data_IF_891445679129
#
_entry.id   IF_891445679129
#
_cell.length_a   1.000
_cell.length_b   1.000
_cell.length_c   1.000
_cell.angle_alpha   90.00
_cell.angle_beta   90.00
_cell.angle_gamma   90.00
#
_symmetry.space_group_name_H-M   'P 1'
#
loop_
_entity.id
_entity.type
_entity.pdbx_description
1 polymer ?
#
# COMPACT_ATOMS: atom_id res chain seq x y z
N UNK A 1 11.75 -8.35 -26.03
CA UNK A 1 11.22 -6.99 -24.44
C UNK A 1 11.18 -8.01 -23.22
N UNK A 2 12.06 -8.29 -22.35
CA UNK A 2 11.74 -8.93 -20.60
C UNK A 2 9.63 -8.38 -20.10
N UNK A 3 9.11 -9.62 -19.91
CA UNK A 3 8.07 -9.69 -19.43
C UNK A 3 7.88 -8.85 -18.19
N UNK A 4 6.52 -8.27 -17.93
CA UNK A 4 6.52 -7.35 -16.60
C UNK A 4 6.48 -8.13 -15.28
N UNK A 5 6.40 -9.79 -15.24
CA UNK A 5 6.78 -10.28 -14.52
C UNK A 5 8.35 -10.54 -14.07
N UNK A 6 8.90 -10.78 -15.53
CA UNK A 6 10.36 -11.01 -15.54
C UNK A 6 11.03 -9.39 -14.80
N UNK A 7 10.60 -8.84 -15.14
CA UNK A 7 11.21 -7.32 -14.70
C UNK A 7 11.14 -6.99 -13.27
N UNK A 8 9.90 -7.41 -13.20
CA UNK A 8 9.53 -7.75 -11.43
C UNK A 8 10.38 -8.24 -10.69
N UNK A 9 9.93 -9.87 -11.04
CA UNK A 9 11.36 -10.73 -10.43
C UNK A 9 12.79 -9.93 -10.35
N UNK A 10 13.31 -9.19 -11.68
CA UNK A 10 14.51 -8.99 -11.23
C UNK A 10 14.69 -7.72 -10.34
N UNK A 11 14.18 -6.64 -10.39
CA UNK A 11 14.09 -5.72 -9.64
C UNK A 11 13.21 -5.89 -7.93
N UNK A 12 12.65 -6.91 -7.61
CA UNK A 12 12.23 -7.80 -6.67
C UNK A 12 13.88 -8.25 -5.57
N UNK A 13 14.70 -8.93 -6.86
CA UNK A 13 15.99 -9.91 -6.21
C UNK A 13 17.10 -8.70 -5.49
N UNK A 14 17.05 -7.72 -6.46
CA UNK A 14 17.92 -5.97 -6.21
C UNK A 14 17.38 -5.52 -4.86
N UNK A 15 16.50 -5.45 -4.78
CA UNK A 15 15.59 -4.16 -3.90
C UNK A 15 15.09 -5.02 -2.73
N UNK A 16 14.52 -5.84 -2.57
CA UNK A 16 13.82 -7.62 -1.67
C UNK A 16 14.55 -8.73 -2.13
N UNK A 17 15.49 -8.51 -1.44
CA UNK A 17 15.89 -10.10 -1.76
C UNK A 17 15.62 -10.72 -0.33
N UNK A 18 15.12 -10.62 0.29
CA UNK A 18 14.61 -11.28 1.42
C UNK A 18 13.16 -11.87 0.98
N UNK A 19 12.62 -11.84 0.11
CA UNK A 19 11.14 -11.91 -0.19
C UNK A 19 11.85 -13.04 -1.52
N UNK A 20 11.70 -14.24 -1.54
CA UNK A 20 11.69 -15.47 -2.34
C UNK A 20 10.43 -15.41 -3.23
N UNK A 21 11.21 -15.69 -4.83
CA UNK A 21 9.94 -15.58 -5.44
C UNK A 21 9.76 -17.65 -5.72
N UNK A 22 8.54 -17.89 -6.10
CA UNK A 22 8.02 -19.08 -6.25
C UNK A 22 7.23 -18.77 -7.81
N UNK A 23 7.18 -19.26 -9.03
CA UNK A 23 5.86 -19.48 -9.65
C UNK A 23 5.01 -19.84 -9.78
N UNK A 24 4.25 -19.58 -9.53
CA UNK A 24 2.74 -19.64 -9.63
C UNK A 24 1.17 -19.50 -10.75
N UNK A 25 0.73 -20.65 -10.72
CA UNK A 25 -0.63 -20.39 -12.17
C UNK A 25 -1.35 -19.64 -11.48
N UNK A 26 -1.60 -18.19 -11.47
CA UNK A 26 -2.30 -17.41 -10.66
C UNK A 26 -3.45 -16.96 -11.76
N UNK A 27 -3.12 -16.88 -13.00
CA UNK A 27 -3.88 -16.47 -14.37
C UNK A 27 -3.47 -17.16 -15.58
N UNK A 28 -3.99 -17.18 -16.53
CA UNK A 28 -4.20 -17.96 -17.38
C UNK A 28 -2.67 -17.23 -18.30
N UNK A 29 -2.14 -16.50 -17.52
CA UNK A 29 -0.68 -15.82 -18.39
C UNK A 29 0.68 -16.44 -17.40
N UNK A 30 0.01 -16.98 -16.10
CA UNK A 30 1.17 -17.49 -15.03
C UNK A 30 0.92 -16.44 -14.17
N UNK A 31 2.10 -16.47 -13.25
CA UNK A 31 2.08 -15.28 -12.16
C UNK A 31 3.21 -15.31 -11.22
N UNK A 32 3.16 -15.36 -9.98
CA UNK A 32 4.55 -15.88 -8.73
C UNK A 32 3.57 -15.01 -7.79
N UNK A 33 4.50 -16.03 -6.58
CA UNK A 33 4.38 -14.90 -5.32
C UNK A 33 5.44 -14.49 -4.78
N UNK A 34 6.05 -13.26 -4.40
CA UNK A 34 7.58 -13.45 -3.32
C UNK A 34 6.78 -13.48 -1.54
N UNK A 35 7.61 -14.90 -1.35
CA UNK A 35 7.19 -14.43 0.22
C UNK A 35 8.81 -14.42 1.41
N UNK A 36 8.32 -13.48 2.47
CA UNK A 36 9.42 -13.62 3.30
C UNK A 36 9.43 -12.21 4.30
N UNK A 37 10.40 -11.99 5.59
CA UNK A 37 10.22 -10.88 5.96
C UNK A 37 10.39 -9.88 5.13
N UNK A 38 9.31 -9.09 5.46
CA UNK A 38 9.69 -7.43 5.96
C UNK A 38 9.64 -6.35 6.81
N UNK A 39 10.47 -6.02 7.42
CA UNK A 39 11.17 -5.09 8.54
C UNK A 39 10.86 -3.59 8.21
N UNK A 40 9.99 -2.95 8.36
CA UNK A 40 9.97 -2.03 7.72
C UNK A 40 10.67 -0.40 8.72
N UNK A 41 11.10 -1.05 10.15
CA UNK A 41 12.08 -0.09 10.97
C UNK A 41 12.83 -1.08 11.56
N UNK A 42 14.09 -0.22 10.93
CA UNK A 42 15.04 -1.27 11.31
C UNK A 42 16.00 -0.65 12.39
N UNK A 43 15.74 0.66 12.83
CA UNK A 43 16.31 1.25 14.14
C UNK A 43 15.49 2.35 14.59
N UNK A 44 15.18 2.83 15.91
CA UNK A 44 14.64 4.06 16.79
C UNK A 44 14.86 5.06 16.44
N UNK A 45 16.38 5.07 15.86
CA UNK A 45 17.15 6.63 15.28
C UNK A 45 15.86 7.03 14.17
N UNK A 46 15.84 8.22 14.27
CA UNK A 46 15.00 9.02 13.10
C UNK A 46 13.54 8.68 13.26
N UNK A 47 12.83 7.66 14.34
CA UNK A 47 11.64 7.42 14.46
C UNK A 47 10.71 8.11 14.47
N UNK A 48 11.09 9.42 15.19
CA UNK A 48 9.54 10.46 15.58
C UNK A 48 9.43 11.51 14.03
N UNK A 49 10.66 11.73 13.78
CA UNK A 49 10.11 12.58 12.47
C UNK A 49 9.66 11.18 11.40
N UNK A 50 10.31 10.41 11.00
CA UNK A 50 9.28 9.47 10.18
C UNK A 50 7.83 9.15 10.02
N UNK A 51 7.78 8.59 11.75
CA UNK A 51 6.53 8.87 12.27
C UNK A 51 5.24 10.11 11.70
N UNK A 52 5.85 11.27 12.26
CA UNK A 52 5.35 12.33 11.60
C UNK A 52 5.67 12.62 10.24
N UNK A 53 6.16 12.50 9.38
CA UNK A 53 6.17 12.23 8.12
C UNK A 53 4.95 11.56 7.30
N UNK A 54 5.10 10.34 7.77
CA UNK A 54 3.65 9.60 7.44
C UNK A 54 2.27 10.35 8.29
N UNK A 55 2.59 10.36 9.24
CA UNK A 55 1.48 11.24 9.79
C UNK A 55 0.45 12.47 8.59
N UNK A 56 1.85 13.11 8.24
CA UNK A 56 1.42 14.65 7.53
C UNK A 56 1.08 13.96 5.72
N UNK A 57 1.48 12.64 4.97
CA UNK A 57 1.57 12.36 3.91
C UNK A 57 2.97 13.21 3.23
N UNK A 58 3.93 13.29 4.00
CA UNK A 58 5.24 13.71 3.53
C UNK A 58 6.27 12.55 2.99
N UNK A 59 6.81 13.27 2.09
CA UNK A 59 8.11 12.19 1.12
C UNK A 59 9.07 11.53 2.52
N UNK A 60 9.00 10.16 2.05
CA UNK A 60 9.61 9.47 3.09
C UNK A 60 10.75 8.96 2.59
N UNK A 61 11.75 8.00 2.57
CA UNK A 61 12.61 6.54 1.75
C UNK A 61 12.43 5.41 2.41
N UNK A 62 12.45 4.54 1.20
CA UNK A 62 12.05 3.25 1.08
C UNK A 62 13.23 2.87 1.28
N UNK A 63 14.49 2.44 2.04
CA UNK A 63 15.21 1.88 1.54
C UNK A 63 15.31 0.21 1.38
N UNK A 64 16.63 -0.95 0.51
CA UNK A 64 16.44 -2.17 0.26
C UNK A 64 15.74 -3.17 1.20
N UNK A 65 15.02 -4.23 1.26
CA UNK A 65 14.27 -4.88 2.25
C UNK A 65 13.23 -4.39 2.54
N UNK A 66 12.97 -3.19 1.78
CA UNK A 66 11.44 -2.39 2.49
C UNK A 66 11.40 -1.60 3.94
N UNK A 67 13.03 -1.27 4.39
CA UNK A 67 12.89 -0.42 5.38
C UNK A 67 12.52 0.91 5.26
N UNK A 68 11.93 1.87 5.56
CA UNK A 68 11.41 2.76 6.10
C UNK A 68 12.38 4.23 6.74
N UNK A 69 12.64 5.04 6.12
CA UNK A 69 13.68 6.01 6.69
C UNK A 69 13.03 7.21 6.35
N UNK A 70 13.40 8.53 7.88
CA UNK A 70 13.21 9.75 7.55
C UNK A 70 14.14 10.82 6.33
N UNK A 71 13.94 11.42 5.59
CA UNK A 71 14.61 11.69 4.27
C UNK A 71 15.83 12.36 5.41
N UNK A 72 16.82 12.54 5.29
CA UNK A 72 18.07 12.98 5.33
C UNK A 72 18.49 14.79 4.72
N UNK A 73 17.86 14.83 3.88
CA UNK A 73 17.57 16.50 3.78
C UNK A 73 16.49 17.06 3.75
N UNK A 74 15.01 16.60 4.71
CA UNK A 74 13.88 17.26 5.16
C UNK A 74 14.37 18.24 5.71
N UNK A 75 13.66 19.48 5.56
CA UNK A 75 13.83 20.62 5.94
C UNK A 75 12.58 21.30 6.63
N UNK A 76 11.51 19.80 6.71
CA UNK A 76 10.06 20.48 7.16
C UNK A 76 10.38 20.28 8.76
N UNK A 77 9.20 21.88 9.48
CA UNK A 77 8.97 21.58 10.62
C UNK A 77 7.95 19.89 11.21
N UNK A 78 8.89 19.20 11.94
CA UNK A 78 8.30 18.31 12.81
C UNK A 78 7.44 18.05 14.26
N UNK A 79 6.50 18.02 14.39
CA UNK A 79 5.82 18.12 15.67
C UNK A 79 5.60 16.75 16.41
N UNK A 80 5.32 16.62 17.51
CA UNK A 80 5.53 15.64 18.34
C UNK A 80 4.10 15.11 18.61
N UNK A 81 3.33 14.15 17.98
CA UNK A 81 2.06 13.59 18.50
C UNK A 81 1.92 12.45 19.74
N UNK A 82 0.72 13.03 19.88
CA UNK A 82 0.59 12.28 21.96
C UNK A 82 0.29 10.63 21.67
N UNK A 83 0.11 10.43 20.25
CA UNK A 83 -0.37 8.47 20.46
C UNK A 83 1.67 8.12 20.18
N UNK A 84 2.43 8.89 19.85
CA UNK A 84 3.77 8.67 19.96
C UNK A 84 4.53 8.43 21.40
N UNK A 85 3.94 8.53 22.19
CA UNK A 85 4.54 7.79 23.68
C UNK A 85 4.13 6.91 24.13
N UNK A 86 2.87 5.88 23.22
CA UNK A 86 2.14 4.87 23.46
C UNK A 86 3.33 3.74 22.94
N UNK A 87 3.74 4.72 22.08
CA UNK A 87 4.52 3.39 20.56
C UNK A 87 5.89 2.98 21.07
N UNK A 88 6.11 1.70 21.84
CA UNK A 88 7.01 1.60 22.16
C UNK A 88 8.32 1.03 21.07
N UNK A 89 8.20 -0.10 20.88
CA UNK A 89 9.20 -1.01 19.46
C UNK A 89 8.66 -1.26 18.11
N UNK A 90 8.67 -0.49 17.46
CA UNK A 90 8.14 -0.95 16.05
C UNK A 90 9.16 -1.74 15.05
N UNK A 91 9.85 -2.36 15.87
CA UNK A 91 11.17 -2.98 14.73
C UNK A 91 10.37 -4.66 14.57
N UNK A 92 9.05 -4.75 14.32
CA UNK A 92 8.71 -6.38 14.46
C UNK A 92 8.34 -6.67 13.03
N UNK A 93 9.46 -7.82 12.99
CA UNK A 93 9.06 -8.15 11.58
C UNK A 93 7.70 -8.63 10.98
N UNK A 94 7.71 -8.79 9.88
CA UNK A 94 6.18 -8.95 9.21
C UNK A 94 6.41 -10.24 8.35
N UNK A 95 5.99 -11.44 8.83
CA UNK A 95 5.95 -12.67 7.38
C UNK A 95 4.52 -12.40 6.24
N UNK A 96 5.04 -11.82 5.02
CA UNK A 96 4.01 -11.44 3.76
C UNK A 96 4.18 -12.33 2.78
N UNK A 97 3.17 -12.31 2.14
CA UNK A 97 3.16 -12.90 0.68
C UNK A 97 2.29 -12.04 -0.19
N UNK A 98 3.00 -11.53 -1.13
CA UNK A 98 3.22 -10.78 -2.31
C UNK A 98 2.68 -11.93 -3.75
N UNK A 99 1.63 -11.51 -4.27
CA UNK A 99 0.99 -11.79 -5.79
C UNK A 99 1.14 -11.16 -6.97
N UNK A 100 1.33 -11.22 -7.53
CA UNK A 100 1.51 -10.36 -9.09
C UNK A 100 1.32 -11.67 -10.24
N UNK A 101 0.37 -11.49 -11.41
CA UNK A 101 0.09 -12.13 -12.34
C UNK A 101 1.15 -11.92 -13.34
N UNK A 102 1.57 -10.79 -13.41
CA UNK A 102 2.37 -10.17 -14.78
C UNK A 102 1.91 -9.32 -15.80
N UNK A 103 0.07 -9.36 -15.20
CA UNK A 103 -0.51 -8.73 -16.49
C UNK A 103 -0.98 -7.49 -16.25
N UNK A 104 -1.86 -6.70 -16.34
CA UNK A 104 -2.62 -5.20 -16.16
C UNK A 104 -3.28 -5.29 -14.75
N UNK A 105 -3.39 -6.39 -13.84
CA UNK A 105 -3.37 -6.32 -12.55
C UNK A 105 -2.68 -5.67 -11.78
N UNK A 106 -3.25 -5.64 -10.28
CA UNK A 106 -2.22 -4.64 -9.34
C UNK A 106 -1.95 -5.85 -8.46
N UNK A 107 -0.30 -5.72 -7.64
CA UNK A 107 0.17 -6.57 -7.03
C UNK A 107 -1.07 -7.01 -5.92
N UNK A 108 -0.94 -8.04 -4.79
CA UNK A 108 -1.48 -8.21 -3.78
C UNK A 108 -0.72 -8.60 -2.96
N UNK A 109 -0.99 -8.27 -1.03
CA UNK A 109 -0.04 -8.60 -0.63
C UNK A 109 -0.92 -9.02 0.57
N UNK A 110 -0.70 -10.20 1.43
CA UNK A 110 -0.71 -10.43 2.40
C UNK A 110 -0.29 -10.47 3.98
N UNK A 111 -0.74 -10.37 4.97
CA UNK A 111 0.57 -10.30 6.37
C UNK A 111 -0.11 -12.06 6.91
N UNK A 112 0.74 -12.81 6.73
CA UNK A 112 1.19 -13.79 6.88
C UNK A 112 0.88 -14.20 8.74
N UNK A 113 2.11 -13.59 9.25
CA UNK A 113 2.69 -13.02 10.50
C UNK A 113 3.29 -11.69 11.00
N UNK A 114 2.31 -11.23 12.38
CA UNK A 114 1.27 -11.86 12.94
C UNK A 114 0.17 -11.79 12.43
N UNK A 115 -0.98 -12.76 12.95
CA UNK A 115 -2.32 -13.13 12.49
C UNK A 115 -3.25 -11.94 12.66
N UNK A 116 -3.64 -11.05 11.69
CA UNK A 116 -4.64 -10.01 12.02
C UNK A 116 -5.62 -10.49 12.50
N UNK A 117 -6.15 -9.96 13.55
CA UNK A 117 -7.91 -10.62 13.83
C UNK A 117 -8.55 -9.27 13.15
N UNK A 118 -9.69 -10.21 13.27
CA UNK A 118 -10.78 -9.14 12.28
C UNK A 118 -11.43 -7.93 13.31
N UNK A 119 -11.36 -7.76 14.04
CA UNK A 119 -11.25 -6.10 14.61
C UNK A 119 -10.18 -4.94 14.09
N UNK A 120 -9.35 -6.06 13.91
CA UNK A 120 -7.74 -5.21 13.38
C UNK A 120 -7.22 -5.40 12.15
N UNK A 121 -8.45 -5.50 11.25
CA UNK A 121 -8.24 -5.34 9.74
C UNK A 121 -8.90 -4.67 9.04
N UNK A 122 -8.28 -3.26 9.70
CA UNK A 122 -8.25 -1.36 8.78
C UNK A 122 -7.36 -1.81 8.06
N UNK A 123 -8.32 -1.14 6.66
CA UNK A 123 -7.39 -1.23 5.52
C UNK A 123 -6.70 -2.33 4.77
N UNK A 124 -7.91 -3.33 5.08
CA UNK A 124 -7.46 -4.24 4.66
C UNK A 124 -9.01 -5.06 3.48
N UNK A 125 -8.56 -5.96 2.62
CA UNK A 125 -9.71 -6.24 1.57
C UNK A 125 -10.48 -7.58 2.32
N UNK A 126 -11.76 -7.81 1.79
CA UNK A 126 -13.04 -9.16 1.94
C UNK A 126 -12.57 -10.54 2.06
N UNK A 127 -10.81 -10.65 0.96
CA UNK A 127 -9.70 -11.38 0.67
C UNK A 127 -8.89 -11.96 1.86
N UNK A 128 -8.95 -10.73 2.97
CA UNK A 128 -7.77 -10.57 3.96
C UNK A 128 -6.65 -10.16 3.17
N UNK A 129 -6.33 -9.14 1.87
CA UNK A 129 -5.21 -8.80 1.35
C UNK A 129 -5.21 -7.18 1.69
N UNK A 130 -3.63 -6.83 2.19
CA UNK A 130 -3.79 -5.34 2.46
C UNK A 130 -4.11 -4.17 1.66
N UNK A 131 -4.72 -3.26 1.77
CA UNK A 131 -5.07 -1.96 0.59
C UNK A 131 -3.66 -0.74 1.12
N UNK A 132 -2.61 -0.67 0.69
CA UNK A 132 -1.48 -0.51 1.45
C UNK A 132 -1.64 1.03 0.09
N UNK A 133 -2.66 1.55 -0.10
CA UNK A 133 -3.22 2.87 -1.04
C UNK A 133 -2.61 3.96 -0.08
N UNK A 134 -1.61 5.32 -0.61
CA UNK A 134 -1.52 6.31 0.63
C UNK A 134 -1.93 7.38 -0.30
N UNK A 135 -2.33 8.25 0.30
CA UNK A 135 -3.28 9.77 0.02
C UNK A 135 -2.51 10.36 -1.09
N UNK A 136 -1.02 10.23 -0.93
CA UNK A 136 -0.24 11.46 -1.68
C UNK A 136 0.29 10.87 -3.30
N UNK A 137 -0.05 9.67 -3.18
CA UNK A 137 0.85 8.77 -4.04
C UNK A 137 0.21 8.69 -5.41
N UNK A 138 1.02 8.71 -6.21
CA UNK A 138 0.86 8.33 -7.84
C UNK A 138 0.12 6.97 -7.95
N UNK A 139 -0.98 6.33 -8.45
CA UNK A 139 -1.57 4.74 -8.53
C UNK A 139 -0.71 3.66 -8.95
N UNK A 140 -0.47 3.15 -8.64
CA UNK A 140 0.59 1.67 -9.21
C UNK A 140 0.00 1.98 -10.75
N UNK A 141 1.12 2.22 -12.03
CA UNK A 141 0.90 2.10 -12.98
C UNK A 141 1.53 0.00 -14.03
N UNK A 142 0.45 -0.43 -14.52
CA UNK A 142 1.03 -1.71 -14.47
C UNK A 142 1.97 -1.95 -15.99
N UNK A 143 2.41 -0.95 -16.82
CA UNK A 143 2.86 -0.48 -17.95
C UNK A 143 4.35 0.10 -17.63
N UNK A 144 4.53 0.49 -16.36
CA UNK A 144 5.82 1.34 -15.48
C UNK A 144 6.05 0.82 -14.28
N UNK A 145 5.41 0.56 -13.33
CA UNK A 145 5.77 0.10 -12.10
C UNK A 145 5.88 -1.47 -12.20
N UNK A 146 6.93 -1.99 -11.09
CA UNK A 146 6.99 -3.35 -10.98
C UNK A 146 6.75 -3.96 -9.72
N UNK A 147 6.55 -5.00 -8.80
CA UNK A 147 6.50 -5.16 -7.52
C UNK A 147 7.21 -4.69 -6.53
N UNK A 148 8.47 -4.22 -7.28
CA UNK A 148 9.06 -3.26 -6.56
C UNK A 148 8.86 -2.01 -5.86
N UNK A 149 8.48 -1.96 -7.04
CA UNK A 149 7.86 -0.29 -6.66
C UNK A 149 6.43 0.00 -5.88
N UNK A 150 5.82 -1.29 -5.59
CA UNK A 150 4.95 -2.21 -4.74
C UNK A 150 5.34 -2.00 -3.17
N UNK A 151 6.51 -2.50 -2.94
CA UNK A 151 6.88 -2.77 -1.51
C UNK A 151 6.66 -1.62 -0.46
N UNK A 152 7.54 -0.28 -1.15
CA UNK A 152 6.93 1.07 -0.13
C UNK A 152 5.57 1.38 0.56
N UNK A 153 4.64 1.22 -0.21
CA UNK A 153 3.25 1.56 0.12
C UNK A 153 2.96 0.41 1.20
N UNK A 154 3.57 -1.06 1.31
CA UNK A 154 3.43 -2.63 2.15
C UNK A 154 3.79 -2.32 3.35
N UNK A 155 5.16 -1.37 2.98
CA UNK A 155 5.97 -1.24 4.43
C UNK A 155 5.40 0.23 5.13
N UNK A 156 4.61 1.17 4.51
CA UNK A 156 3.89 2.56 5.19
C UNK A 156 2.45 1.71 6.01
N UNK A 157 2.11 1.15 5.07
CA UNK A 157 0.98 0.41 5.81
C UNK A 157 1.25 -0.61 7.00
N UNK A 158 2.35 -1.34 7.01
CA UNK A 158 3.12 -2.13 7.60
C UNK A 158 2.79 -1.00 9.25
N UNK A 159 3.85 -0.14 8.87
CA UNK A 159 3.84 0.37 10.53
C UNK A 159 3.24 1.54 10.64
N UNK A 160 1.89 1.81 10.38
CA UNK A 160 0.55 2.59 10.37
C UNK A 160 -0.04 1.59 11.29
N UNK A 161 -0.24 -0.25 10.51
CA UNK A 161 -0.72 -0.95 11.50
C UNK A 161 -0.15 -1.68 12.82
N UNK A 162 1.10 -1.29 12.89
CA UNK A 162 1.59 -1.51 14.18
C UNK A 162 1.34 -0.56 14.60
N UNK A 163 1.27 1.11 14.67
CA UNK A 163 0.86 2.16 15.92
C UNK A 163 -0.29 1.87 15.80
N UNK A 164 -1.51 1.83 15.12
CA UNK A 164 -2.90 1.29 15.28
C UNK A 164 -2.91 0.01 16.37
N UNK A 165 -2.36 -0.85 16.30
CA UNK A 165 -2.62 -1.90 17.07
C UNK A 165 -2.21 -1.46 18.29
N UNK A 166 -1.29 -0.73 18.37
CA UNK A 166 -0.39 -0.52 19.72
C UNK A 166 -1.41 1.04 20.71
N UNK A 167 -1.95 2.03 19.70
CA UNK A 167 -2.71 2.85 20.04
C UNK A 167 -4.27 3.69 19.58
N UNK A 168 -4.38 2.33 19.17
CA UNK A 168 -5.67 2.37 18.42
C UNK A 168 -6.21 3.87 17.27
N UNK A 169 -4.41 4.55 16.92
CA UNK A 169 -4.32 5.35 16.38
C UNK A 169 -4.15 5.35 14.76
N UNK A 170 -4.93 5.38 13.52
CA UNK A 170 -4.52 4.85 12.36
C UNK A 170 -3.63 6.90 11.85
N UNK A 171 -2.43 6.52 11.35
CA UNK A 171 -1.75 7.78 11.46
C UNK A 171 -1.92 8.08 9.94
N UNK A 172 -2.22 7.27 8.83
CA UNK A 172 -1.86 7.68 7.79
C UNK A 172 -3.42 8.85 7.45
N UNK A 173 -3.17 9.36 6.39
CA UNK A 173 -4.33 9.77 5.93
C UNK A 173 -5.36 9.04 4.98
N UNK A 174 -6.85 8.94 5.50
CA UNK A 174 -7.65 8.20 5.24
C UNK A 174 -8.43 8.58 3.70
N UNK A 175 -8.36 8.20 2.74
CA UNK A 175 -9.49 8.52 1.83
C UNK A 175 -10.89 7.62 2.41
N UNK A 176 -12.12 8.85 2.34
CA UNK A 176 -13.13 8.49 1.77
C UNK A 176 -13.40 7.12 0.73
N UNK A 177 -13.37 5.50 1.32
CA UNK A 177 -14.23 5.01 0.49
C UNK A 177 -15.10 5.06 0.09
N UNK A 178 -15.87 5.99 -0.30
CA UNK A 178 -17.15 6.55 -0.49
C UNK A 178 -17.20 6.97 -2.10
N UNK A 179 -18.64 6.55 -3.25
CA UNK A 179 -18.56 6.61 -4.39
C UNK A 179 -18.31 7.90 -5.07
N UNK A 180 -18.76 9.06 -3.92
CA UNK A 180 -18.57 10.60 -4.29
C UNK A 180 -16.94 11.06 -4.15
N UNK A 181 -16.35 10.08 -3.47
CA UNK A 181 -15.02 10.53 -3.06
C UNK A 181 -13.86 9.56 -4.07
N UNK A 182 -14.61 8.71 -4.90
CA UNK A 182 -14.31 8.11 -6.15
C UNK A 182 -14.09 8.82 -7.49
N UNK A 183 -15.42 9.46 -7.64
CA UNK A 183 -15.66 10.10 -8.44
C UNK A 183 -15.02 11.81 -8.70
N UNK A 184 -14.72 12.23 -7.68
CA UNK A 184 -13.64 13.29 -7.30
C UNK A 184 -12.50 13.34 -7.87
N UNK A 185 -11.89 11.96 -7.27
CA UNK A 185 -10.48 11.85 -7.59
C UNK A 185 -9.40 10.60 -8.33
N UNK A 186 -10.61 9.79 -8.69
CA UNK A 186 -10.22 8.75 -9.79
C UNK A 186 -10.64 9.39 -11.41
N UNK A 187 -9.68 9.59 -12.23
CA UNK A 187 -10.20 10.06 -13.49
C UNK A 187 -10.70 8.58 -14.36
N UNK A 188 -11.63 9.56 -15.02
CA UNK A 188 -11.85 7.85 -16.08
C UNK A 188 -10.92 7.29 -16.63
N UNK A 189 -9.83 7.83 -17.02
CA UNK A 189 -8.60 7.07 -17.63
C UNK A 189 -7.88 6.11 -16.78
N UNK A 190 -7.67 6.72 -15.19
CA UNK A 190 -6.99 5.87 -14.55
C UNK A 190 -7.71 4.17 -14.23
N UNK A 191 -6.97 3.78 -13.64
CA UNK A 191 -6.61 2.16 -12.98
C UNK A 191 -8.35 2.47 -12.14
N UNK A 192 -9.27 1.77 -12.08
CA UNK A 192 -10.23 1.42 -11.03
C UNK A 192 -9.94 1.04 -9.70
N UNK A 193 -10.24 1.35 -8.68
CA UNK A 193 -10.18 1.22 -7.38
C UNK A 193 -10.25 -0.17 -7.12
N UNK A 194 -11.28 -0.82 -7.87
CA UNK A 194 -11.45 -2.35 -7.78
C UNK A 194 -10.12 -3.48 -8.24
N UNK A 195 -9.02 -2.66 -8.84
CA UNK A 195 -8.14 -3.17 -9.33
C UNK A 195 -8.32 -4.40 -10.47
N UNK A 196 -9.11 -4.19 -11.13
CA UNK A 196 -9.23 -5.41 -12.32
C UNK A 196 -8.33 -5.19 -13.23
N UNK A 197 -7.89 -4.33 -13.14
CA UNK A 197 -6.95 -3.69 -14.51
C UNK A 197 -7.44 -2.97 -15.52
N UNK A 198 -8.74 -2.53 -15.28
CA UNK A 198 -9.51 -1.93 -15.82
C UNK A 198 -9.82 -0.47 -15.45
N UNK A 199 -9.71 0.13 -16.73
CA UNK A 199 -10.00 2.09 -16.17
C UNK A 199 -11.38 2.03 -15.71
N UNK A 200 -10.95 3.31 -15.11
CA UNK A 200 -12.40 3.21 -14.32
C UNK A 200 -13.78 3.47 -14.86
N UNK A 201 -13.69 4.54 -15.88
CA UNK A 201 -14.90 4.30 -16.70
C UNK A 201 -15.55 3.15 -17.37
N UNK A 202 -14.69 2.46 -17.34
CA UNK A 202 -15.43 0.61 -17.77
C UNK A 202 -14.95 -0.14 -16.88
N UNK A 203 -15.36 -0.01 -15.72
CA UNK A 203 -15.73 -0.42 -14.52
C UNK A 203 -16.34 -0.06 -13.44
N UNK A 204 -16.02 0.83 -12.34
CA UNK A 204 -17.17 0.87 -11.35
C UNK A 204 -17.72 2.21 -11.88
N UNK A 205 -17.20 3.42 -12.45
CA UNK A 205 -17.87 4.38 -12.42
C UNK A 205 -18.97 4.90 -12.49
N UNK A 206 -19.83 3.99 -13.03
CA UNK A 206 -21.08 4.28 -13.60
C UNK A 206 -21.79 3.73 -12.45
N UNK A 207 -21.33 2.41 -11.49
CA UNK A 207 -21.89 2.04 -10.46
C UNK A 207 -21.83 3.50 -9.56
N UNK A 208 -20.79 3.48 -9.42
CA UNK A 208 -20.03 4.78 -8.51
C UNK A 208 -21.57 5.97 -8.64
N UNK A 209 -21.48 6.44 -9.90
CA UNK A 209 -22.25 7.61 -10.41
C UNK A 209 -23.54 7.08 -9.59
N UNK A 210 -24.79 6.46 -9.82
CA UNK A 210 -25.83 5.60 -9.81
C UNK A 210 -25.96 5.65 -7.68
N UNK A 211 -24.82 5.21 -7.19
CA UNK A 211 -24.89 5.59 -5.84
C UNK A 211 -25.24 6.54 -5.18
N UNK A 212 -23.56 7.76 -5.84
CA UNK A 212 -23.68 8.93 -5.26
C UNK A 212 -24.83 9.93 -5.32
N UNK A 213 -25.60 9.98 -6.65
CA UNK A 213 -27.15 9.75 -6.89
C UNK A 213 -27.94 9.95 -5.76
N UNK A 214 -27.73 8.41 -5.39
CA UNK A 214 -28.96 7.87 -4.36
C UNK A 214 -28.59 8.23 -3.14
N UNK A 215 -27.43 8.72 -2.43
CA UNK A 215 -26.86 9.26 -1.13
C UNK A 215 -26.87 10.55 -1.41
N UNK A 216 -27.63 11.35 -2.40
CA UNK A 216 -28.06 12.79 -2.61
C UNK A 216 -26.48 13.54 -3.25
N UNK A 217 -25.85 12.91 -3.66
CA UNK A 217 -25.21 14.27 -4.36
C UNK A 217 -25.60 14.14 -6.11
N UNK A 218 -25.59 15.73 -5.85
CA UNK A 218 -26.40 16.53 -6.94
C UNK A 218 -24.83 17.06 -7.96
N UNK A 219 -23.53 17.16 -7.96
CA UNK A 219 -22.19 17.57 -8.17
C UNK A 219 -21.67 16.56 -9.21
N UNK A 220 -22.57 15.84 -10.34
CA UNK A 220 -21.51 15.37 -12.03
C UNK A 220 -22.17 16.57 -12.76
N UNK A 221 -20.71 17.00 -13.31
CA UNK A 221 -20.51 17.56 -14.27
C UNK A 221 -20.39 16.94 -15.24
#
# INVERSE_FOLDING_TARGET
MSSRLEKSIEEMGIFCPNLVFEAKSLSANGGGAWSGPIQPIASQEGLGPLLDDIAHNRPIYCAPRGELRHLAACQGSHCRHSWMDRVDDLRAPFEVTITYSGGRDHPRCWVVSPSISPDKRRHMWGDGSICPFLASDDTWVWDHDTVADYVPHISVWLVTWLVFDRTGEWIVGEHLGTPQYHLAVIKPNDQCWCRSGRKYRKCHMREDQIQAVRQGFRGLR
#
